data_IF_099891769163
#
_entry.id   IF_099891769163
#
_cell.length_a   1.000
_cell.length_b   1.000
_cell.length_c   1.000
_cell.angle_alpha   90.00
_cell.angle_beta   90.00
_cell.angle_gamma   90.00
#
_symmetry.space_group_name_H-M   'P 1'
#
loop_
_entity.id
_entity.type
_entity.pdbx_description
1 polymer ?
#
# COMPACT_ATOMS: atom_id res chain seq x y z
N UNK A 1 -8.64 1.19 8.52
CA UNK A 1 -8.62 -0.44 7.76
C UNK A 1 -7.56 -1.51 7.96
N UNK A 2 -7.91 -2.95 7.96
CA UNK A 2 -7.06 -4.20 7.85
C UNK A 2 -6.54 -4.44 7.24
N UNK A 3 -5.28 -5.11 7.26
CA UNK A 3 -4.89 -5.88 5.86
C UNK A 3 -5.11 -7.55 6.81
N UNK A 4 -5.63 -8.30 6.58
CA UNK A 4 -6.01 -9.70 6.75
C UNK A 4 -4.40 -10.36 5.93
N UNK A 5 -3.25 -10.67 6.32
CA UNK A 5 -2.41 -11.24 6.01
C UNK A 5 -2.40 -13.17 5.73
N UNK A 6 -4.01 -13.70 6.30
CA UNK A 6 -4.06 -15.27 6.34
C UNK A 6 -4.21 -15.67 5.02
N UNK A 7 -3.40 -17.44 5.21
CA UNK A 7 -3.06 -17.94 3.81
C UNK A 7 -4.29 -19.03 3.47
N UNK A 8 -4.91 -18.77 4.40
CA UNK A 8 -6.36 -19.87 3.70
C UNK A 8 -7.63 -18.84 3.49
N UNK A 9 -8.18 -19.08 3.10
CA UNK A 9 -9.78 -18.94 2.85
C UNK A 9 -10.48 -18.23 4.52
N UNK A 10 -10.48 -19.83 5.44
CA UNK A 10 -11.10 -20.02 6.58
C UNK A 10 -10.45 -18.69 7.59
N UNK A 11 -9.28 -18.72 7.56
CA UNK A 11 -8.52 -18.16 8.07
C UNK A 11 -8.27 -16.28 7.78
N UNK A 12 -8.90 -16.30 6.58
CA UNK A 12 -9.15 -14.76 6.37
C UNK A 12 -10.33 -14.27 6.76
N UNK A 13 -11.27 -14.92 6.55
CA UNK A 13 -12.46 -15.44 6.84
C UNK A 13 -12.83 -14.58 8.94
N UNK A 14 -12.21 -15.50 9.07
CA UNK A 14 -12.21 -15.40 10.96
C UNK A 14 -11.14 -13.89 10.71
N UNK A 15 -9.97 -13.59 10.53
CA UNK A 15 -9.70 -12.85 11.06
C UNK A 15 -10.87 -11.22 10.10
N UNK A 16 -10.99 -11.72 9.28
CA UNK A 16 -12.05 -10.11 8.55
C UNK A 16 -13.26 -9.93 9.85
N UNK A 17 -13.77 -11.02 10.74
CA UNK A 17 -14.91 -10.83 10.90
C UNK A 17 -14.52 -10.50 12.88
N UNK A 18 -13.01 -10.47 13.08
CA UNK A 18 -12.36 -10.07 14.07
C UNK A 18 -12.07 -8.75 13.97
N UNK A 19 -11.59 -8.08 12.88
CA UNK A 19 -11.76 -7.13 12.69
C UNK A 19 -12.69 -6.14 12.34
N UNK A 20 -13.92 -6.54 12.21
CA UNK A 20 -15.06 -6.10 12.01
C UNK A 20 -16.10 -5.84 12.94
N UNK A 21 -15.66 -7.22 14.26
CA UNK A 21 -16.08 -6.74 15.41
C UNK A 21 -15.29 -5.70 16.42
N UNK A 22 -14.42 -5.44 15.99
CA UNK A 22 -12.95 -4.30 16.49
C UNK A 22 -13.44 -3.01 16.16
N UNK A 23 -14.46 -2.91 15.03
CA UNK A 23 -14.90 -1.12 14.41
C UNK A 23 -13.75 -1.15 13.21
N UNK A 24 -13.09 -2.22 12.40
CA UNK A 24 -12.72 -1.86 11.13
C UNK A 24 -13.82 -1.17 10.25
N UNK A 25 -13.34 -0.25 9.28
CA UNK A 25 -14.49 0.37 8.43
C UNK A 25 -14.54 -0.65 7.01
N UNK A 26 -13.04 -1.14 6.81
CA UNK A 26 -13.11 -1.53 5.02
C UNK A 26 -11.87 -2.81 5.56
N UNK A 27 -11.20 -3.62 4.71
CA UNK A 27 -9.88 -5.23 4.75
C UNK A 27 -9.66 -4.56 3.62
N UNK A 28 -8.15 -5.24 3.39
CA UNK A 28 -7.46 -5.50 2.98
C UNK A 28 -6.84 -6.60 2.76
N UNK A 29 -7.46 -7.52 1.70
CA UNK A 29 -7.34 -8.98 1.72
C UNK A 29 -5.68 -9.66 1.05
N UNK A 30 -4.98 -10.06 1.64
CA UNK A 30 -3.40 -10.42 0.65
C UNK A 30 -3.79 -11.85 0.16
N UNK A 31 -3.30 -12.15 -1.25
CA UNK A 31 -3.55 -13.24 -1.78
C UNK A 31 -2.80 -14.36 -1.26
N UNK A 32 -2.60 -15.00 -1.40
CA UNK A 32 -2.18 -16.55 -0.93
C UNK A 32 -1.11 -16.60 -1.09
N UNK A 33 -0.22 -17.01 -0.34
CA UNK A 33 1.23 -17.36 -0.91
C UNK A 33 2.16 -18.60 -1.50
N UNK A 34 1.48 -18.86 -2.66
CA UNK A 34 1.54 -19.69 -3.81
C UNK A 34 1.50 -18.86 -4.68
N UNK A 35 2.23 -19.89 -6.11
CA UNK A 35 2.64 -19.42 -7.44
C UNK A 35 1.93 -20.08 -8.07
N UNK A 36 2.22 -19.92 -9.43
CA UNK A 36 1.60 -20.40 -10.30
C UNK A 36 0.32 -21.21 -10.50
N UNK A 37 -0.62 -20.62 -9.83
CA UNK A 37 -1.96 -21.19 -9.84
C UNK A 37 -2.80 -19.96 -11.13
N UNK A 38 -3.64 -20.44 -11.91
CA UNK A 38 -4.46 -19.96 -12.47
C UNK A 38 -5.48 -19.00 -12.08
N UNK A 39 -5.52 -17.41 -12.67
CA UNK A 39 -6.30 -16.38 -12.53
C UNK A 39 -7.68 -16.67 -12.31
N UNK A 40 -8.03 -18.17 -12.14
CA UNK A 40 -9.74 -18.37 -11.83
C UNK A 40 -9.34 -18.93 -10.44
N UNK A 41 -8.21 -18.86 -10.14
CA UNK A 41 -8.40 -20.25 -8.75
C UNK A 41 -8.23 -18.45 -7.41
N UNK A 42 -7.63 -17.58 -8.30
CA UNK A 42 -7.38 -16.29 -7.16
C UNK A 42 -8.76 -15.71 -6.92
N UNK A 43 -9.21 -15.73 -8.39
CA UNK A 43 -11.02 -15.25 -8.63
C UNK A 43 -11.64 -15.75 -7.12
N UNK A 44 -11.75 -17.18 -6.78
CA UNK A 44 -12.66 -18.11 -6.66
C UNK A 44 -11.98 -17.79 -5.13
N UNK A 45 -10.48 -18.00 -4.85
CA UNK A 45 -10.33 -17.30 -3.04
C UNK A 45 -10.75 -16.32 -3.26
N UNK A 46 -10.53 -15.08 -3.34
CA UNK A 46 -11.42 -14.05 -2.97
C UNK A 46 -12.90 -13.83 -2.87
N UNK A 47 -13.24 -14.31 -3.66
CA UNK A 47 -15.03 -14.01 -3.84
C UNK A 47 -15.41 -15.46 -2.98
N UNK A 48 -14.72 -16.92 -2.74
CA UNK A 48 -15.00 -17.26 -1.27
C UNK A 48 -14.96 -16.72 0.07
N UNK A 49 -14.06 -15.38 0.23
CA UNK A 49 -13.61 -14.49 1.55
C UNK A 49 -15.09 -13.53 0.94
N UNK A 50 -15.16 -12.71 -0.19
CA UNK A 50 -16.35 -12.17 0.09
C UNK A 50 -17.74 -12.33 0.17
N UNK A 51 -18.00 -13.75 -0.20
CA UNK A 51 -19.35 -14.08 0.34
C UNK A 51 -19.67 -14.19 1.88
N UNK A 52 -18.46 -14.46 2.55
CA UNK A 52 -18.37 -14.69 3.95
C UNK A 52 -17.97 -13.48 5.31
N UNK A 53 -18.19 -12.44 4.16
CA UNK A 53 -17.99 -11.20 4.97
C UNK A 53 -19.26 -10.00 4.79
N UNK A 54 -18.85 -8.55 5.71
CA UNK A 54 -20.19 -7.73 5.02
C UNK A 54 -19.43 -6.90 5.04
N UNK A 55 -18.21 -6.21 5.72
CA UNK A 55 -17.42 -5.19 5.45
C UNK A 55 -17.08 -4.95 3.53
N UNK A 56 -16.82 -3.77 3.48
CA UNK A 56 -16.00 -3.06 2.16
C UNK A 56 -14.50 -3.77 2.07
N UNK A 57 -14.52 -4.39 1.25
CA UNK A 57 -12.78 -4.81 1.01
C UNK A 57 -12.09 -4.38 0.02
N UNK A 58 -11.07 -4.46 -0.19
CA UNK A 58 -10.02 -4.30 -0.98
C UNK A 58 -8.78 -5.43 -0.87
N UNK A 59 -8.49 -5.58 -2.26
CA UNK A 59 -7.11 -7.00 -2.40
C UNK A 59 -5.44 -6.03 -2.63
N UNK A 60 -5.13 -6.82 -2.25
CA UNK A 60 -3.42 -6.22 -2.58
C UNK A 60 -2.90 -6.87 -4.08
N UNK A 61 -2.81 -6.07 -5.11
CA UNK A 61 -3.00 -6.72 -6.38
C UNK A 61 -1.21 -6.42 -6.58
N UNK A 62 -0.32 -7.06 -6.67
CA UNK A 62 1.23 -6.33 -6.41
C UNK A 62 1.70 -7.84 -6.94
N UNK A 63 1.68 -7.87 -8.02
CA UNK A 63 1.86 -9.10 -8.73
C UNK A 63 3.53 -9.22 -8.92
N UNK A 64 3.85 -7.84 -9.23
CA UNK A 64 5.52 -7.45 -9.49
C UNK A 64 6.58 -8.08 -7.98
N UNK A 65 5.57 -8.07 -7.03
CA UNK A 65 6.33 -8.53 -5.39
C UNK A 65 5.89 -9.72 -5.05
N UNK A 66 4.60 -10.06 -5.05
CA UNK A 66 3.93 -11.78 -4.53
C UNK A 66 3.98 -12.62 -5.95
N UNK A 67 4.24 -12.59 -6.96
CA UNK A 67 4.27 -13.34 -8.18
C UNK A 67 2.78 -13.85 -8.80
N UNK A 68 1.96 -13.27 -8.10
CA UNK A 68 0.80 -13.49 -8.00
C UNK A 68 -0.28 -12.24 -7.81
N UNK A 69 -1.49 -12.12 -8.83
CA UNK A 69 -2.17 -11.07 -8.85
C UNK A 69 -3.74 -11.33 -9.67
N UNK A 70 -4.63 -10.26 -9.68
CA UNK A 70 -5.84 -9.97 -10.99
C UNK A 70 -5.22 -9.00 -11.91
N UNK A 71 -5.40 -9.78 -13.15
CA UNK A 71 -5.58 -8.81 -14.60
C UNK A 71 -6.41 -7.43 -14.41
N UNK A 72 -6.66 -6.25 -15.15
CA UNK A 72 -7.54 -5.61 -14.54
C UNK A 72 -8.77 -6.11 -15.48
N UNK A 73 -9.15 -7.23 -16.14
CA UNK A 73 -10.34 -8.22 -16.24
C UNK A 73 -10.46 -8.90 -15.34
N UNK A 74 -9.87 -9.04 -14.48
CA UNK A 74 -9.97 -10.20 -13.07
C UNK A 74 -10.45 -9.45 -11.77
N UNK A 75 -10.08 -8.48 -11.97
CA UNK A 75 -10.71 -7.20 -11.01
C UNK A 75 -11.96 -6.98 -11.67
N UNK A 76 -12.22 -6.51 -12.76
CA UNK A 76 -13.36 -5.97 -12.99
C UNK A 76 -14.72 -7.35 -13.15
N UNK A 77 -13.92 -8.31 -13.08
CA UNK A 77 -14.67 -10.21 -12.75
C UNK A 77 -15.18 -9.74 -11.10
N UNK A 78 -14.28 -10.14 -10.54
CA UNK A 78 -14.52 -10.26 -8.96
C UNK A 78 -15.67 -8.41 -8.70
N UNK A 79 -15.36 -7.26 -8.88
CA UNK A 79 -15.96 -6.24 -8.62
C UNK A 79 -17.42 -6.49 -9.50
N UNK A 80 -17.82 -7.00 -10.46
CA UNK A 80 -19.01 -7.63 -10.98
C UNK A 80 -19.86 -8.43 -9.91
N UNK A 81 -19.39 -9.59 -9.39
CA UNK A 81 -19.68 -10.79 -9.10
C UNK A 81 -19.90 -10.41 -7.16
N UNK A 82 -19.00 -9.39 -6.81
CA UNK A 82 -19.13 -9.10 -5.18
C UNK A 82 -19.29 -7.71 -5.27
N UNK A 83 -20.48 -7.34 -4.55
CA UNK A 83 -20.81 -5.81 -4.52
C UNK A 83 -19.98 -4.85 -3.43
N UNK A 84 -19.29 -5.83 -2.87
CA UNK A 84 -18.68 -5.66 -1.72
C UNK A 84 -17.28 -5.19 -1.95
N UNK A 85 -16.74 -5.55 -2.89
CA UNK A 85 -15.12 -5.30 -3.21
C UNK A 85 -15.46 -4.10 -4.12
N UNK A 86 -14.95 -2.98 -2.97
CA UNK A 86 -14.92 -1.72 -3.24
C UNK A 86 -13.42 -1.05 -3.26
N UNK A 87 -12.46 -1.49 -3.07
CA UNK A 87 -10.80 -1.25 -3.31
C UNK A 87 -10.20 -2.29 -3.80
N UNK A 88 -9.08 -1.80 -4.50
CA UNK A 88 -7.77 -2.47 -5.07
C UNK A 88 -6.23 -1.29 -4.52
N UNK A 89 -5.69 -2.13 -4.04
CA UNK A 89 -4.15 -1.80 -3.32
C UNK A 89 -3.63 -2.14 -4.16
N UNK A 90 -2.46 -1.66 -5.50
CA UNK A 90 -1.73 -1.65 -6.32
C UNK A 90 -0.27 -0.90 -6.18
N UNK A 91 0.81 -1.60 -6.64
CA UNK A 91 2.14 -1.03 -6.13
C UNK A 91 2.45 -0.69 -8.02
N UNK A 92 2.14 -0.27 -9.00
CA UNK A 92 2.04 0.51 -10.17
C UNK A 92 2.41 1.61 -10.22
N UNK A 93 3.00 2.30 -10.88
CA UNK A 93 3.62 3.38 -11.26
C UNK A 93 1.85 4.19 -12.00
N UNK A 94 2.00 5.39 -11.90
CA UNK A 94 1.11 6.34 -12.67
C UNK A 94 0.49 5.66 -13.56
N UNK A 95 1.45 5.43 -14.78
CA UNK A 95 1.00 5.15 -15.88
C UNK A 95 0.00 3.48 -15.94
N UNK A 96 0.30 3.34 -15.53
CA UNK A 96 -0.62 1.90 -15.11
C UNK A 96 -2.43 2.36 -14.82
N UNK A 97 -2.46 3.48 -13.75
CA UNK A 97 -3.76 3.31 -13.69
C UNK A 97 -5.34 3.99 -14.88
N UNK A 98 -4.85 4.71 -15.47
CA UNK A 98 -5.99 5.30 -16.63
C UNK A 98 -6.18 3.42 -16.96
N UNK A 99 -5.59 2.92 -17.37
CA UNK A 99 -6.52 1.24 -17.84
C UNK A 99 -7.10 0.63 -16.36
N UNK A 100 -6.62 0.71 -15.79
CA UNK A 100 -7.24 -0.12 -14.66
C UNK A 100 -8.80 0.38 -14.32
N UNK A 101 -8.82 1.67 -14.39
CA UNK A 101 -9.55 2.77 -14.06
C UNK A 101 -11.31 2.51 -15.38
N UNK A 102 -10.08 2.52 -16.47
CA UNK A 102 -10.89 2.45 -17.42
C UNK A 102 -11.76 0.91 -17.79
N UNK A 103 -11.30 0.03 -17.36
CA UNK A 103 -12.11 -1.44 -17.15
C UNK A 103 -13.05 -1.58 -16.47
N UNK A 104 -12.49 -0.83 -15.00
CA UNK A 104 -13.12 -1.50 -13.92
C UNK A 104 -14.65 0.11 -13.76
N UNK A 105 -14.28 1.20 -14.64
CA UNK A 105 -15.28 1.82 -15.38
C UNK A 105 -15.41 3.38 -13.90
N UNK A 106 -14.20 3.17 -13.07
CA UNK A 106 -13.80 4.23 -12.48
C UNK A 106 -14.45 3.68 -10.94
N UNK A 107 -15.12 2.89 -10.59
CA UNK A 107 -15.99 2.32 -9.42
C UNK A 107 -15.47 1.76 -8.33
N UNK A 108 -14.24 1.39 -8.59
CA UNK A 108 -13.28 1.07 -7.34
C UNK A 108 -12.04 1.78 -6.88
N UNK A 109 -12.28 2.30 -5.35
CA UNK A 109 -10.98 2.87 -4.89
C UNK A 109 -10.05 2.10 -5.26
N UNK A 110 -8.64 3.30 -5.92
CA UNK A 110 -7.30 2.46 -6.03
C UNK A 110 -6.78 3.42 -5.74
N UNK A 111 -5.54 2.06 -4.09
CA UNK A 111 -5.25 3.19 -3.43
C UNK A 111 -3.52 2.62 -4.24
N UNK A 112 -2.27 3.26 -4.17
CA UNK A 112 -1.45 3.09 -4.38
C UNK A 112 -0.22 3.34 -3.77
N UNK A 113 0.53 1.81 -3.56
CA UNK A 113 1.09 2.06 -2.17
C UNK A 113 2.76 2.42 -2.57
N UNK A 114 3.79 1.85 -2.41
CA UNK A 114 5.24 2.25 -3.49
C UNK A 114 5.88 3.00 -2.32
N UNK A 115 5.23 3.21 -1.11
CA UNK A 115 5.80 4.19 0.46
C UNK A 115 5.61 5.67 -0.33
N UNK A 116 4.82 5.71 -1.48
CA UNK A 116 4.21 7.40 -1.82
C UNK A 116 5.23 7.93 -2.67
N UNK A 117 5.75 6.79 -3.59
CA UNK A 117 7.00 7.16 -4.82
C UNK A 117 5.49 7.73 -5.86
N UNK A 118 6.29 8.74 -6.30
CA UNK A 118 4.88 9.12 -7.73
C UNK A 118 4.33 9.86 -6.93
N UNK A 119 3.77 10.25 -5.97
CA UNK A 119 2.68 10.35 -5.05
C UNK A 119 1.43 10.99 -5.63
N UNK A 120 2.61 12.52 -6.12
CA UNK A 120 2.02 13.35 -7.15
C UNK A 120 0.99 13.45 -8.78
N UNK A 121 1.84 12.00 -9.36
CA UNK A 121 1.44 11.84 -10.86
C UNK A 121 0.49 10.61 -10.54
N UNK A 122 0.45 9.55 -9.39
CA UNK A 122 -0.70 8.72 -9.21
C UNK A 122 -1.83 9.42 -8.91
N UNK A 123 -1.74 10.55 -8.55
CA UNK A 123 -2.78 10.92 -7.67
C UNK A 123 -3.62 11.91 -8.60
N UNK A 124 -2.94 12.21 -9.68
CA UNK A 124 -2.95 13.19 -10.90
C UNK A 124 -4.03 12.14 -11.42
N UNK A 125 -3.14 11.08 -11.77
CA UNK A 125 -3.84 9.36 -12.51
C UNK A 125 -4.82 9.30 -12.21
N UNK A 126 -5.40 9.63 -11.02
CA UNK A 126 -6.89 9.27 -10.63
C UNK A 126 -6.86 8.34 -9.07
N UNK A 127 -5.76 8.29 -8.90
CA UNK A 127 -6.03 7.09 -7.71
C UNK A 127 -6.35 8.07 -6.63
N UNK A 128 -7.51 7.25 -5.80
CA UNK A 128 -8.18 7.90 -4.70
C UNK A 128 -7.22 8.06 -3.62
N UNK A 129 -6.07 7.41 -3.17
CA UNK A 129 -5.15 7.56 -2.10
C UNK A 129 -3.77 7.18 -2.35
N UNK A 130 -3.10 6.77 -1.33
CA UNK A 130 -2.04 6.95 -1.00
C UNK A 130 -1.99 5.54 0.35
N UNK A 131 -1.05 4.71 0.56
CA UNK A 131 -0.62 3.50 1.47
C UNK A 131 0.76 4.03 1.42
N UNK A 132 1.18 4.97 1.99
CA UNK A 132 2.77 5.60 2.46
C UNK A 132 3.18 4.28 3.48
N UNK A 133 4.37 4.57 3.63
CA UNK A 133 5.38 4.10 4.76
C UNK A 133 4.92 5.03 5.49
N UNK A 134 5.58 4.63 7.14
CA UNK A 134 4.70 4.58 8.59
C UNK A 134 6.23 5.89 8.30
N UNK A 135 7.02 5.60 8.02
CA UNK A 135 7.99 7.07 8.57
C UNK A 135 7.74 8.58 7.88
N UNK A 136 6.87 8.50 6.64
CA UNK A 136 6.44 9.73 6.00
C UNK A 136 5.27 9.94 5.57
N UNK A 137 4.14 9.11 6.36
CA UNK A 137 2.78 8.89 6.33
C UNK A 137 2.18 10.71 6.96
N UNK A 138 2.93 11.28 7.76
CA UNK A 138 2.23 12.60 8.40
C UNK A 138 2.79 13.64 6.75
N UNK A 139 4.22 13.42 6.25
CA UNK A 139 4.08 14.20 5.25
C UNK A 139 3.24 13.74 3.73
N UNK A 140 3.26 12.31 3.89
CA UNK A 140 2.04 12.14 2.59
C UNK A 140 0.52 12.63 2.53
N UNK A 141 -0.04 12.98 4.39
CA UNK A 141 -1.24 13.17 4.42
C UNK A 141 -1.22 15.05 3.99
N UNK A 142 0.04 15.62 4.77
CA UNK A 142 0.02 17.30 3.95
C UNK A 142 0.12 17.65 2.34
N UNK A 143 0.61 16.53 1.48
CA UNK A 143 0.62 16.50 0.23
C UNK A 143 -0.85 15.87 0.04
N UNK A 144 -1.67 15.58 0.08
CA UNK A 144 -2.38 15.01 0.06
C UNK A 144 -4.02 16.24 0.24
N UNK A 145 -3.52 16.67 1.23
CA UNK A 145 -4.65 17.48 1.57
C UNK A 145 -4.09 19.43 0.74
N UNK A 146 -2.96 19.22 0.55
CA UNK A 146 -2.56 20.42 0.14
C UNK A 146 -3.17 20.55 -1.37
N UNK A 147 -2.86 18.55 -2.42
CA UNK A 147 -4.27 18.90 -3.25
C UNK A 147 -5.14 19.11 -3.21
N UNK A 148 -5.69 18.54 -1.80
CA UNK A 148 -7.19 18.72 -2.45
C UNK A 148 -7.76 20.63 -2.31
N UNK A 149 -6.52 20.77 -1.92
CA UNK A 149 -7.39 22.46 -1.69
C UNK A 149 -6.78 22.83 -2.73
N UNK A 150 -6.48 22.54 -4.01
CA UNK A 150 -5.38 22.82 -5.07
C UNK A 150 -4.21 24.08 -4.71
N UNK A 151 -3.48 23.44 -3.45
CA UNK A 151 -1.85 24.31 -3.45
C UNK A 151 -1.24 23.58 -3.71
N UNK A 152 -0.78 23.51 -5.28
CA UNK A 152 0.32 22.63 -5.82
C UNK A 152 1.47 22.87 -5.90
N UNK A 153 1.79 24.20 -5.29
CA UNK A 153 3.21 24.44 -4.88
C UNK A 153 3.81 24.26 -3.89
N UNK A 154 2.61 24.25 -2.86
CA UNK A 154 2.89 23.47 -1.46
C UNK A 154 2.74 22.02 -1.64
N UNK A 155 2.08 21.30 -1.77
CA UNK A 155 2.35 19.54 -2.68
C UNK A 155 3.53 19.43 -3.18
N UNK A 156 3.90 20.23 -4.05
CA UNK A 156 4.97 19.84 -4.37
C UNK A 156 6.23 20.28 -3.95
N UNK A 157 6.40 21.25 -2.98
CA UNK A 157 7.25 21.00 -1.95
C UNK A 157 7.23 20.54 -0.84
N UNK A 158 6.33 20.12 -0.04
CA UNK A 158 6.24 18.84 0.15
C UNK A 158 7.05 17.56 -0.28
N UNK A 159 6.53 16.95 -1.57
CA UNK A 159 7.08 15.85 -2.34
C UNK A 159 8.40 15.94 -2.17
N UNK A 160 8.81 17.35 -2.81
CA UNK A 160 10.47 17.33 -3.13
C UNK A 160 11.07 16.96 -1.91
N UNK A 161 10.66 17.38 -0.27
CA UNK A 161 11.23 17.31 1.00
C UNK A 161 11.06 15.34 1.58
N UNK A 162 9.92 14.94 0.79
CA UNK A 162 10.49 13.59 1.47
C UNK A 162 10.81 12.08 0.12
N UNK A 163 10.75 12.76 -0.91
CA UNK A 163 11.19 12.07 -1.81
C UNK A 163 12.56 11.39 -1.71
N UNK A 164 13.69 11.94 -1.18
CA UNK A 164 14.71 11.82 -1.31
C UNK A 164 15.24 10.21 -0.39
N UNK A 165 14.32 10.41 0.76
CA UNK A 165 13.87 9.20 1.83
C UNK A 165 13.37 8.50 1.27
N UNK A 166 12.07 8.31 0.38
CA UNK A 166 11.50 7.30 -0.70
C UNK A 166 12.35 6.80 -1.37
N UNK A 167 13.00 7.37 -2.20
CA UNK A 167 14.11 6.98 -3.21
C UNK A 167 15.38 6.01 -2.37
N UNK A 168 15.59 6.72 -1.39
CA UNK A 168 16.52 5.85 -0.57
C UNK A 168 16.23 4.70 0.28
N UNK A 169 15.01 4.08 0.39
CA UNK A 169 14.53 3.17 1.03
C UNK A 169 13.79 1.78 0.01
N UNK A 170 13.26 2.61 -0.98
CA UNK A 170 12.79 1.35 -1.84
C UNK A 170 13.74 1.25 -3.10
N UNK A 171 14.86 0.72 -2.57
CA UNK A 171 16.11 -0.11 -3.35
C UNK A 171 15.61 -1.40 -3.82
N UNK A 172 14.89 -2.18 -2.20
CA UNK A 172 14.60 -3.64 -2.17
C UNK A 172 13.37 -3.49 -1.47
N UNK A 173 12.52 -4.54 -1.21
CA UNK A 173 11.56 -5.00 0.24
C UNK A 173 12.44 -5.10 1.29
N UNK A 174 13.83 -5.55 1.58
CA UNK A 174 14.48 -5.93 2.27
C UNK A 174 15.22 -4.57 2.51
N UNK A 175 15.75 -4.26 2.25
CA UNK A 175 16.22 -2.86 2.01
C UNK A 175 15.32 -1.74 3.01
N UNK A 176 13.88 -1.52 2.28
CA UNK A 176 12.65 -0.68 2.66
C UNK A 176 12.24 -1.15 3.98
N UNK A 177 12.22 -2.27 4.61
CA UNK A 177 11.78 -2.87 5.69
C UNK A 177 13.10 -2.37 6.93
N UNK A 178 14.54 -2.44 6.17
CA UNK A 178 15.46 -1.86 7.42
C UNK A 178 15.40 -0.29 7.58
N UNK A 179 15.26 0.20 6.16
CA UNK A 179 16.09 1.78 6.50
C UNK A 179 14.35 2.29 6.98
N UNK A 180 13.91 1.62 6.18
CA UNK A 180 12.22 2.60 7.02
C UNK A 180 12.10 2.60 8.38
N UNK A 181 12.44 1.49 9.44
CA UNK A 181 12.44 1.55 10.99
C UNK A 181 13.24 2.06 11.52
N UNK A 182 14.50 2.60 10.83
CA UNK A 182 15.86 3.43 11.07
C UNK A 182 15.40 4.73 10.79
N UNK A 183 14.63 5.29 9.92
CA UNK A 183 13.94 6.61 10.07
C UNK A 183 12.68 7.40 10.95
N UNK A 184 12.08 5.58 11.06
CA UNK A 184 11.02 6.16 11.46
C UNK A 184 11.06 6.40 13.30
N UNK A 185 11.94 5.12 13.76
CA UNK A 185 12.66 5.00 14.93
C UNK A 185 13.41 6.99 15.32
N UNK A 186 14.25 7.26 14.85
CA UNK A 186 14.61 8.73 14.68
C UNK A 186 13.73 9.26 14.68
N UNK A 187 12.72 9.53 14.01
CA UNK A 187 11.21 10.59 13.89
C UNK A 187 10.63 10.42 15.16
N UNK A 188 10.70 9.34 15.98
CA UNK A 188 10.01 9.12 17.45
C UNK A 188 10.62 9.25 18.24
N UNK A 189 12.23 9.33 18.19
CA UNK A 189 12.96 9.70 19.08
C UNK A 189 13.32 7.92 19.93
N UNK A 190 12.81 7.27 19.14
CA UNK A 190 13.31 5.51 19.69
C UNK A 190 14.24 4.61 18.67
N UNK A 191 14.88 3.94 19.37
CA UNK A 191 16.10 2.73 18.61
C UNK A 191 15.02 2.07 17.94
N UNK A 192 15.30 1.70 16.66
CA UNK A 192 14.94 1.13 15.61
C UNK A 192 15.15 -0.43 16.24
N UNK A 193 14.52 -1.43 15.70
CA UNK A 193 14.47 -2.64 16.31
C UNK A 193 14.18 -3.85 15.27
N UNK A 194 15.47 -4.17 14.96
CA UNK A 194 15.82 -5.25 13.74
C UNK A 194 15.97 -6.40 13.68
N UNK A 195 15.15 -6.74 12.89
CA UNK A 195 14.48 -8.52 12.88
C UNK A 195 15.26 -9.13 11.92
N UNK A 196 15.49 -10.61 11.75
CA UNK A 196 16.86 -11.35 10.50
C UNK A 196 16.10 -11.28 9.44
N UNK A 197 15.16 -10.20 9.19
CA UNK A 197 14.49 -10.25 7.75
C UNK A 197 15.09 -8.43 7.21
N UNK A 198 15.99 -8.91 6.54
CA UNK A 198 16.18 -6.99 5.90
C UNK A 198 17.45 -7.00 5.35
N UNK A 199 17.95 -5.83 5.30
CA UNK A 199 19.99 -5.98 4.63
C UNK A 199 20.32 -5.84 6.28
N UNK A 200 21.72 -6.25 6.18
CA UNK A 200 22.90 -5.23 7.11
C UNK A 200 23.11 -4.08 7.18
N UNK A 201 22.75 -3.41 8.39
CA UNK A 201 22.77 -1.75 8.65
C UNK A 201 24.14 -1.53 8.47
N UNK A 202 24.20 -0.67 7.81
CA UNK A 202 25.64 -0.14 7.70
C UNK A 202 26.22 0.94 8.19
N UNK A 203 27.52 1.79 8.74
CA UNK A 203 27.54 2.98 9.10
C UNK A 203 27.28 3.93 8.11
N UNK A 204 27.27 3.91 6.79
CA UNK A 204 26.60 4.46 5.52
C UNK A 204 25.17 5.14 6.01
N UNK A 205 25.01 3.99 6.05
CA UNK A 205 23.33 3.63 5.72
C UNK A 205 22.31 4.19 7.07
N UNK A 206 23.02 3.84 8.25
CA UNK A 206 22.92 4.84 9.49
C UNK A 206 23.01 6.17 9.42
N UNK A 207 23.90 7.00 8.83
CA UNK A 207 24.22 8.00 8.98
C UNK A 207 23.64 8.42 7.73
N UNK A 208 23.24 8.39 6.22
CA UNK A 208 22.16 8.40 5.71
C UNK A 208 20.63 9.10 6.43
N UNK A 209 19.89 7.36 6.85
CA UNK A 209 18.96 7.28 8.09
C UNK A 209 18.55 9.05 8.49
N UNK A 210 19.62 9.01 9.13
CA UNK A 210 19.75 10.03 10.62
C UNK A 210 19.64 11.44 9.41
N UNK A 211 20.13 11.78 8.95
CA UNK A 211 19.98 12.77 7.50
C UNK A 211 18.66 13.18 7.53
N UNK A 212 17.88 11.91 6.90
CA UNK A 212 16.66 11.91 6.55
C UNK A 212 15.61 12.19 7.16
N UNK A 213 15.39 11.67 8.01
CA UNK A 213 14.88 11.69 9.30
C UNK A 213 15.19 12.94 10.16
N UNK A 214 16.19 13.53 9.89
CA UNK A 214 16.38 14.92 10.44
C UNK A 214 15.19 16.14 9.51
N UNK A 215 15.39 15.83 8.54
CA UNK A 215 15.09 16.69 6.98
C UNK A 215 13.25 16.47 7.38
N UNK A 216 13.26 15.50 7.51
CA UNK A 216 11.25 15.21 7.51
C UNK A 216 11.25 15.84 8.91
N UNK A 217 11.42 15.56 10.23
CA UNK A 217 11.33 16.04 11.14
C UNK A 217 10.87 15.26 12.40
N UNK A 218 10.49 15.52 13.53
CA UNK A 218 9.78 14.22 14.54
C UNK A 218 8.25 13.84 13.53
N UNK A 219 7.88 13.26 14.39
CA UNK A 219 6.48 12.49 13.58
C UNK A 219 5.71 12.97 14.78
#
# INVERSE_FOLDING_TARGET
SVTIGENSVAGQIEFARAAEALGADWLVLQPPPVSDIPESELLRYFGQVADAITLPFGIQNAPQYLGIGLSNRGLRALQTQHANFKIVKIENGPLALPALLEETGGELDVFVGRAGLEAYAVLEAGAAGLIPGFETFDRMVALFDHLAEKRDAEAEAVYLDVEPAIVFMLKSINHFVTYSREIAGRRLGQEAIHHRLGVEVTPLGLRLAERLARRLGPL
#
